data_IF_491978479278
#
_entry.id   IF_491978479278
#
_cell.length_a   1.000
_cell.length_b   1.000
_cell.length_c   1.000
_cell.angle_alpha   90.00
_cell.angle_beta   90.00
_cell.angle_gamma   90.00
#
_symmetry.space_group_name_H-M   'P 1'
#
loop_
_entity.id
_entity.type
_entity.pdbx_description
1 polymer ?
#
# COMPACT_ATOMS: atom_id res chain seq x y z
N UNK A 1 20.50 -5.07 15.80
CA UNK A 1 19.21 -5.69 15.70
C UNK A 1 19.03 -4.73 14.28
N UNK A 2 18.93 -3.28 13.98
CA UNK A 2 18.19 -2.54 13.30
C UNK A 2 19.17 -3.58 11.76
N UNK A 3 20.36 -4.03 11.46
CA UNK A 3 20.75 -4.98 10.41
C UNK A 3 19.99 -5.71 10.17
N UNK A 4 19.91 -6.61 11.03
CA UNK A 4 18.95 -7.85 11.10
C UNK A 4 17.64 -7.13 10.03
N UNK A 5 16.75 -6.68 11.17
CA UNK A 5 15.53 -6.52 10.03
C UNK A 5 16.02 -5.61 8.49
N UNK A 6 16.77 -4.40 8.88
CA UNK A 6 17.35 -4.65 7.01
C UNK A 6 17.42 -5.72 6.44
N UNK A 7 18.24 -6.40 6.98
CA UNK A 7 18.42 -7.75 5.93
C UNK A 7 17.05 -8.48 5.68
N UNK A 8 16.33 -8.13 6.54
CA UNK A 8 14.80 -9.42 5.99
C UNK A 8 14.23 -8.69 5.31
N UNK A 9 14.40 -7.06 5.70
CA UNK A 9 13.69 -5.87 4.45
C UNK A 9 14.54 -6.54 2.95
N UNK A 10 15.43 -6.40 2.87
CA UNK A 10 16.43 -6.50 1.82
C UNK A 10 15.77 -7.92 0.92
N UNK A 11 15.87 -8.75 1.72
CA UNK A 11 15.49 -10.42 1.38
C UNK A 11 13.63 -10.43 0.62
N UNK A 12 13.08 -9.63 1.56
CA UNK A 12 11.87 -9.40 0.89
C UNK A 12 11.55 -8.81 -0.14
N UNK A 13 12.11 -7.55 -0.05
CA UNK A 13 12.02 -7.00 -1.70
C UNK A 13 13.01 -8.24 -2.32
N UNK A 14 13.95 -8.64 -2.45
CA UNK A 14 14.65 -9.62 -3.69
C UNK A 14 13.07 -10.59 -4.27
N UNK A 15 12.75 -10.93 -3.08
CA UNK A 15 11.83 -11.96 -3.03
C UNK A 15 10.69 -12.12 -3.99
N UNK A 16 10.10 -10.52 -3.60
CA UNK A 16 8.89 -9.47 -4.26
C UNK A 16 9.43 -9.41 -5.67
N UNK A 17 10.52 -9.01 -6.14
CA UNK A 17 10.98 -8.69 -7.31
C UNK A 17 11.72 -10.07 -8.17
N UNK A 18 11.51 -11.18 -8.03
CA UNK A 18 11.84 -12.24 -7.65
C UNK A 18 10.23 -13.43 -8.35
N UNK A 19 8.92 -12.73 -8.08
CA UNK A 19 8.10 -13.27 -8.22
C UNK A 19 8.06 -14.36 -9.33
N UNK A 20 8.01 -13.68 -10.61
CA UNK A 20 8.13 -14.29 -11.79
C UNK A 20 8.61 -15.85 -11.94
N UNK A 21 9.91 -16.30 -10.79
CA UNK A 21 10.64 -16.96 -11.08
C UNK A 21 10.25 -17.63 -9.68
N UNK A 22 10.06 -17.45 -8.51
CA UNK A 22 9.64 -17.91 -7.43
C UNK A 22 8.19 -18.33 -7.12
N UNK A 23 7.22 -17.91 -8.21
CA UNK A 23 6.29 -18.41 -7.76
C UNK A 23 5.68 -18.09 -6.68
N UNK A 24 6.04 -17.07 -5.78
CA UNK A 24 5.53 -16.70 -4.15
C UNK A 24 4.99 -14.89 -4.37
N UNK A 25 3.86 -15.80 -3.83
CA UNK A 25 2.48 -14.42 -3.90
C UNK A 25 3.35 -13.10 -2.96
N UNK A 26 3.61 -11.81 -3.57
CA UNK A 26 4.20 -10.95 -3.13
C UNK A 26 3.44 -10.19 -1.95
N UNK A 27 1.97 -10.23 -1.71
CA UNK A 27 1.03 -10.04 -1.15
C UNK A 27 1.65 -10.47 0.71
N UNK A 28 1.75 -12.19 0.75
CA UNK A 28 2.20 -13.44 1.54
C UNK A 28 3.32 -13.00 1.87
N UNK A 29 4.73 -12.42 1.40
CA UNK A 29 6.08 -11.85 1.39
C UNK A 29 6.19 -10.64 1.82
N UNK A 30 5.41 -9.94 1.94
CA UNK A 30 4.87 -8.85 2.51
C UNK A 30 4.90 -8.54 4.19
N UNK A 31 3.70 -9.60 3.99
CA UNK A 31 2.46 -9.65 5.21
C UNK A 31 3.74 -10.36 6.36
N UNK A 32 4.45 -11.65 5.61
CA UNK A 32 4.97 -12.34 6.49
C UNK A 32 6.51 -11.38 7.21
N UNK A 33 7.28 -11.13 6.42
CA UNK A 33 8.29 -10.24 6.82
C UNK A 33 8.03 -8.75 7.42
N UNK A 34 6.92 -8.08 6.96
CA UNK A 34 6.54 -7.34 8.29
C UNK A 34 6.41 -7.86 9.20
N UNK A 35 5.16 -8.92 9.30
CA UNK A 35 5.22 -9.16 11.16
C UNK A 35 6.34 -9.92 11.54
N UNK A 36 7.28 -10.87 10.80
CA UNK A 36 8.55 -11.25 11.51
C UNK A 36 9.35 -9.75 12.40
N UNK A 37 9.31 -8.60 11.22
CA UNK A 37 10.20 -7.80 11.71
C UNK A 37 9.66 -6.73 12.80
N UNK A 38 8.05 -6.98 13.16
CA UNK A 38 7.43 -6.05 13.70
C UNK A 38 7.43 -7.20 15.60
N UNK A 39 7.67 -8.55 15.48
CA UNK A 39 8.19 -9.40 16.63
C UNK A 39 9.49 -9.21 16.92
N UNK A 40 10.01 -8.56 15.93
CA UNK A 40 11.58 -9.05 16.43
C UNK A 40 11.56 -7.70 17.11
N UNK A 41 11.09 -6.65 16.23
CA UNK A 41 11.20 -5.12 17.23
C UNK A 41 10.80 -5.22 18.43
N UNK A 42 9.53 -5.66 19.07
CA UNK A 42 8.84 -5.85 19.72
C UNK A 42 9.60 -6.39 21.09
N UNK A 43 9.86 -7.81 20.76
CA UNK A 43 10.96 -8.48 21.60
C UNK A 43 12.31 -8.23 21.61
N UNK A 44 13.17 -7.29 20.97
CA UNK A 44 14.75 -7.08 21.05
C UNK A 44 14.74 -5.39 20.73
N UNK A 45 13.52 -4.51 20.58
CA UNK A 45 14.03 -3.14 20.32
C UNK A 45 14.65 -2.53 21.83
N UNK A 46 14.59 -2.78 22.77
CA UNK A 46 14.56 -2.11 23.99
C UNK A 46 15.82 -0.94 23.49
N UNK A 47 16.88 -1.31 23.40
CA UNK A 47 18.08 -0.27 22.91
C UNK A 47 18.01 0.82 22.13
N UNK A 48 16.83 0.40 21.12
CA UNK A 48 16.46 1.48 20.13
C UNK A 48 15.59 2.37 20.61
N UNK A 49 14.39 2.16 21.30
CA UNK A 49 13.92 2.97 21.96
C UNK A 49 13.90 3.65 23.48
N UNK A 50 14.66 3.13 23.70
CA UNK A 50 16.25 4.06 24.99
C UNK A 50 16.40 5.21 24.01
N UNK A 51 17.46 4.71 22.60
CA UNK A 51 18.21 5.83 22.25
C UNK A 51 17.16 6.93 21.50
N UNK A 52 16.27 6.32 20.73
CA UNK A 52 15.53 7.27 19.75
C UNK A 52 14.19 7.68 20.54
N UNK A 53 13.76 7.10 21.19
CA UNK A 53 12.26 7.10 21.06
C UNK A 53 12.28 7.62 23.05
N UNK A 54 13.64 7.79 23.62
CA UNK A 54 13.84 8.20 25.03
C UNK A 54 13.10 9.52 25.66
N UNK A 55 12.66 10.49 24.84
CA UNK A 55 11.58 11.51 25.13
C UNK A 55 9.87 10.93 25.59
N UNK A 56 9.63 10.22 24.47
CA UNK A 56 8.71 9.43 24.69
C UNK A 56 8.32 8.54 25.32
N UNK A 57 9.06 7.91 25.79
CA UNK A 57 8.87 6.32 26.73
C UNK A 57 8.85 7.43 28.29
N UNK A 58 10.12 8.76 28.52
CA UNK A 58 9.95 8.87 30.01
C UNK A 58 8.99 9.66 29.94
N UNK A 59 8.15 10.10 28.88
CA UNK A 59 6.33 10.63 29.03
C UNK A 59 5.82 9.62 29.60
N UNK A 60 5.91 8.74 28.89
CA UNK A 60 4.92 7.39 28.89
C UNK A 60 5.24 6.82 30.57
N UNK A 61 6.48 6.62 30.82
CA UNK A 61 6.39 6.45 32.48
C UNK A 61 6.05 7.60 33.47
N UNK A 62 6.18 8.27 32.72
CA UNK A 62 5.85 9.82 34.23
C UNK A 62 3.75 9.93 33.88
N UNK A 63 3.24 9.32 32.90
CA UNK A 63 1.79 8.89 33.41
C UNK A 63 0.98 8.27 34.16
N UNK A 64 2.26 7.50 34.30
CA UNK A 64 1.67 6.49 35.52
C UNK A 64 0.93 5.15 34.97
N UNK A 65 1.04 4.96 33.35
CA UNK A 65 0.34 3.78 32.65
C UNK A 65 0.86 2.20 32.40
N UNK A 66 1.76 2.46 33.87
CA UNK A 66 2.47 1.02 33.98
C UNK A 66 2.29 0.47 36.10
N UNK A 67 2.48 -0.82 35.72
CA UNK A 67 2.64 -1.02 37.53
C UNK A 67 4.20 -1.22 37.99
N UNK A 68 4.14 -0.84 38.78
CA UNK A 68 5.81 -0.74 39.54
C UNK A 68 6.22 -2.29 39.60
N UNK A 69 5.39 -3.03 39.38
CA UNK A 69 6.13 -4.40 39.53
C UNK A 69 6.14 -5.30 38.30
N UNK A 70 6.56 -4.75 37.56
CA UNK A 70 6.83 -4.84 35.79
C UNK A 70 8.12 -4.98 35.61
N UNK A 71 8.68 -5.89 34.68
CA UNK A 71 9.83 -5.85 34.57
C UNK A 71 10.11 -4.92 33.45
N UNK A 72 11.37 -3.93 33.57
CA UNK A 72 11.72 -2.84 32.60
C UNK A 72 11.71 -3.39 30.65
N UNK A 73 11.91 -4.34 30.80
CA UNK A 73 11.34 -5.33 29.76
C UNK A 73 10.18 -5.42 29.27
N UNK A 74 9.24 -6.04 29.93
CA UNK A 74 7.94 -5.90 30.03
C UNK A 74 7.63 -4.55 29.75
N UNK A 75 7.79 -3.54 30.14
CA UNK A 75 7.25 -2.15 30.31
C UNK A 75 7.69 -1.56 28.89
N UNK A 76 8.92 -1.79 28.60
CA UNK A 76 9.10 -1.47 27.13
C UNK A 76 8.28 -2.25 26.01
N UNK A 77 8.52 -3.55 26.21
CA UNK A 77 7.38 -4.22 24.99
C UNK A 77 5.66 -3.26 24.82
N UNK A 78 5.62 -3.18 26.26
CA UNK A 78 4.19 -2.89 26.29
C UNK A 78 3.75 -1.14 25.30
N UNK A 79 4.91 -0.16 25.66
CA UNK A 79 5.21 1.03 25.01
C UNK A 79 5.14 0.30 23.49
N UNK A 80 6.33 0.16 23.37
CA UNK A 80 6.56 -0.63 21.71
C UNK A 80 4.94 -1.11 20.91
N UNK A 81 4.00 -1.48 21.88
CA UNK A 81 2.77 -1.98 21.24
C UNK A 81 2.34 -0.94 21.25
N UNK A 82 2.15 -0.08 21.90
CA UNK A 82 0.79 0.55 22.38
C UNK A 82 1.33 2.16 21.39
N UNK A 83 2.07 2.72 21.43
CA UNK A 83 2.87 3.86 21.33
C UNK A 83 3.30 4.05 20.06
N UNK A 84 3.89 2.78 19.50
CA UNK A 84 4.39 2.61 18.30
C UNK A 84 3.72 1.85 17.62
N UNK A 85 3.82 0.66 17.51
CA UNK A 85 3.02 -0.23 16.85
C UNK A 85 1.35 0.42 16.35
N UNK A 86 0.86 -0.05 17.37
CA UNK A 86 -0.46 0.67 17.20
C UNK A 86 -1.19 1.68 16.60
N UNK A 87 -0.15 2.56 16.66
CA UNK A 87 -0.77 3.76 15.57
C UNK A 87 -0.46 3.39 14.18
N UNK A 88 1.17 2.73 13.98
CA UNK A 88 1.25 2.05 12.42
C UNK A 88 0.57 1.40 12.36
N UNK A 89 -0.12 0.50 12.72
CA UNK A 89 -1.09 -0.15 11.80
C UNK A 89 -2.14 0.41 11.76
N UNK A 90 -3.05 1.44 12.78
CA UNK A 90 -3.88 2.19 12.46
C UNK A 90 -3.88 3.45 11.18
N UNK A 91 -2.74 3.81 10.77
CA UNK A 91 -2.37 4.52 9.59
C UNK A 91 -2.53 3.54 8.41
N UNK A 92 -1.97 2.51 8.50
CA UNK A 92 -1.89 1.36 7.18
C UNK A 92 -3.45 0.41 7.02
N UNK A 93 -4.33 0.68 8.04
CA UNK A 93 -5.87 0.36 8.22
C UNK A 93 -6.43 1.56 7.47
N UNK A 94 -6.37 2.55 7.78
CA UNK A 94 -6.97 3.54 7.03
C UNK A 94 -6.48 3.44 5.32
N UNK A 95 -5.37 3.65 5.21
CA UNK A 95 -5.04 3.64 3.31
C UNK A 95 -6.21 2.24 3.17
N UNK A 96 -5.68 1.19 3.59
CA UNK A 96 -6.62 -0.11 3.00
C UNK A 96 -8.19 0.33 3.61
N UNK A 97 -8.49 0.86 4.09
CA UNK A 97 -10.07 1.27 4.26
C UNK A 97 -10.31 2.06 3.28
N UNK A 98 -9.38 3.01 2.71
CA UNK A 98 -9.23 4.27 1.69
C UNK A 98 -9.69 3.65 0.73
N UNK A 99 -8.60 2.43 0.35
CA UNK A 99 -8.30 1.90 -0.90
C UNK A 99 -9.76 0.92 -1.25
N UNK A 100 -10.43 0.55 -0.36
CA UNK A 100 -11.20 -0.43 -0.45
C UNK A 100 -13.05 0.42 -0.98
N UNK A 101 -12.94 1.68 -0.17
CA UNK A 101 -13.97 2.38 -0.44
C UNK A 101 -13.90 3.06 -1.73
N UNK A 102 -12.26 3.48 -2.47
CA UNK A 102 -12.69 3.97 -3.95
C UNK A 102 -12.96 2.90 -4.96
N UNK A 103 -12.03 2.01 -4.87
CA UNK A 103 -12.18 0.82 -5.26
C UNK A 103 -14.15 0.47 -6.03
N UNK A 104 -14.49 0.39 -4.61
CA UNK A 104 -16.12 -0.01 -4.48
C UNK A 104 -16.74 0.88 -5.30
N UNK A 105 -16.54 2.46 -5.18
CA UNK A 105 -17.50 3.33 -6.06
C UNK A 105 -17.08 3.32 -7.02
N UNK A 106 -15.71 3.40 -7.75
CA UNK A 106 -15.72 3.30 -8.87
C UNK A 106 -15.91 2.23 -9.80
N UNK A 107 -15.90 0.79 -9.09
CA UNK A 107 -16.73 -0.44 -9.33
C UNK A 107 -18.37 -0.05 -9.60
N UNK A 108 -19.12 0.61 -8.76
CA UNK A 108 -20.36 1.43 -9.01
C UNK A 108 -20.57 1.89 -9.98
N UNK A 109 -19.94 2.97 -10.01
CA UNK A 109 -19.92 4.37 -11.02
C UNK A 109 -19.44 3.22 -12.31
N UNK A 110 -18.60 2.79 -12.55
CA UNK A 110 -18.47 1.36 -13.97
C UNK A 110 -19.94 1.11 -13.95
N UNK A 111 -20.48 -0.20 -13.39
CA UNK A 111 -21.43 -0.74 -13.85
C UNK A 111 -22.77 0.00 -13.85
N UNK A 112 -22.96 1.52 -13.14
CA UNK A 112 -23.80 1.82 -14.16
C UNK A 112 -23.42 2.95 -14.96
N UNK A 113 -22.70 2.86 -15.92
CA UNK A 113 -22.14 3.39 -16.86
C UNK A 113 -21.92 4.95 -17.12
N UNK A 114 -21.44 5.51 -15.87
CA UNK A 114 -21.02 6.43 -15.49
C UNK A 114 -19.57 7.16 -16.16
N UNK A 115 -18.83 5.95 -16.69
CA UNK A 115 -17.66 6.08 -18.00
C UNK A 115 -17.86 6.23 -19.33
N UNK A 116 -19.38 5.39 -19.79
CA UNK A 116 -19.49 5.35 -20.93
C UNK A 116 -19.65 6.65 -22.15
N UNK A 117 -19.38 7.64 -21.16
CA UNK A 117 -19.13 9.04 -21.99
C UNK A 117 -17.68 9.01 -22.11
N UNK A 118 -16.83 8.67 -21.76
CA UNK A 118 -15.13 8.04 -22.15
C UNK A 118 -14.95 7.49 -22.92
N UNK A 119 -15.87 5.91 -22.80
CA UNK A 119 -16.10 4.96 -24.00
C UNK A 119 -16.32 5.49 -25.47
N UNK A 120 -16.91 6.67 -25.52
CA UNK A 120 -17.02 6.94 -26.52
C UNK A 120 -16.53 8.30 -27.32
N UNK A 121 -15.79 9.18 -26.50
CA UNK A 121 -15.01 10.15 -26.50
C UNK A 121 -13.75 9.33 -27.25
N UNK A 122 -13.28 8.45 -26.18
CA UNK A 122 -11.97 7.28 -26.97
C UNK A 122 -12.44 6.29 -28.61
N UNK A 123 -13.56 6.42 -28.82
CA UNK A 123 -13.81 6.17 -30.57
C UNK A 123 -14.12 6.60 -31.71
N UNK A 124 -12.63 6.80 -31.73
CA UNK A 124 -11.93 7.95 -32.69
C UNK A 124 -11.57 6.73 -33.87
N UNK A 125 -11.83 7.33 -35.17
CA UNK A 125 -11.01 6.69 -36.29
C UNK A 125 -9.74 6.91 -36.03
N UNK A 126 -9.42 8.18 -35.41
CA UNK A 126 -7.35 8.18 -36.01
C UNK A 126 -6.89 8.07 -34.33
N UNK A 127 -5.73 7.29 -34.84
CA UNK A 127 -4.72 6.70 -33.28
C UNK A 127 -4.18 7.98 -32.61
N UNK A 128 -3.83 9.26 -33.42
CA UNK A 128 -3.21 10.09 -32.65
C UNK A 128 -4.00 10.55 -31.68
N UNK A 129 -5.03 11.18 -32.11
CA UNK A 129 -6.27 11.90 -31.75
C UNK A 129 -6.55 10.76 -30.33
N UNK A 130 -6.81 9.66 -30.13
CA UNK A 130 -7.48 8.72 -29.47
C UNK A 130 -5.71 8.33 -28.16
N UNK A 131 -5.06 8.73 -28.91
CA UNK A 131 -3.87 8.60 -27.88
C UNK A 131 -3.94 9.95 -26.75
N UNK A 132 -4.15 11.36 -27.59
CA UNK A 132 -4.33 12.39 -26.84
C UNK A 132 -5.28 12.36 -26.30
N UNK A 133 -6.31 11.79 -26.29
CA UNK A 133 -7.86 12.07 -25.41
C UNK A 133 -7.70 10.91 -24.37
N UNK A 134 -7.11 9.79 -24.67
CA UNK A 134 -6.31 8.99 -23.29
C UNK A 134 -5.87 9.81 -22.99
N UNK A 135 -4.55 9.99 -23.35
CA UNK A 135 -3.47 10.86 -21.69
C UNK A 135 -4.49 11.90 -21.09
N UNK A 136 -5.09 12.76 -22.11
CA UNK A 136 -5.79 13.87 -21.13
C UNK A 136 -6.58 13.32 -19.70
N UNK A 137 -7.47 11.73 -20.45
CA UNK A 137 -8.42 11.72 -19.80
C UNK A 137 -8.02 10.84 -18.58
N UNK A 138 -6.77 9.91 -18.85
CA UNK A 138 -6.02 9.57 -17.40
C UNK A 138 -5.49 10.08 -16.93
N UNK A 139 -4.70 11.30 -16.97
CA UNK A 139 -4.24 12.12 -16.38
C UNK A 139 -5.24 12.98 -15.26
N UNK A 140 -6.44 13.38 -15.95
CA UNK A 140 -7.74 14.19 -14.79
C UNK A 140 -7.90 13.25 -14.34
N UNK A 141 -8.57 11.83 -14.56
CA UNK A 141 -9.15 10.62 -13.43
C UNK A 141 -7.60 10.47 -12.62
N UNK A 142 -6.28 10.32 -13.23
CA UNK A 142 -5.46 9.81 -11.98
C UNK A 142 -5.17 11.07 -10.89
N UNK A 143 -5.62 12.48 -11.16
CA UNK A 143 -5.28 13.26 -10.45
C UNK A 143 -6.55 13.23 -8.99
N UNK A 144 -7.74 12.32 -9.39
CA UNK A 144 -8.17 12.62 -8.44
C UNK A 144 -9.01 11.19 -7.82
N UNK A 145 -8.25 9.96 -8.46
CA UNK A 145 -7.99 8.87 -8.41
C UNK A 145 -6.86 8.02 -8.11
N UNK A 146 -6.92 7.20 -6.94
CA UNK A 146 -4.93 7.13 -7.30
C UNK A 146 -4.84 6.05 -8.33
N UNK A 147 -3.57 5.75 -8.59
CA UNK A 147 -2.79 5.31 -9.91
C UNK A 147 -2.96 3.80 -10.26
N UNK A 148 -3.84 3.05 -8.93
CA UNK A 148 -4.23 1.68 -9.39
C UNK A 148 -5.19 1.39 -9.85
N UNK A 149 -6.39 1.83 -9.22
CA UNK A 149 -7.29 2.32 -9.83
C UNK A 149 -7.75 2.83 -11.08
N UNK A 150 -7.18 4.00 -11.45
CA UNK A 150 -7.22 4.73 -12.54
C UNK A 150 -6.44 4.00 -13.64
N UNK A 151 -5.67 2.67 -13.42
CA UNK A 151 -4.74 2.07 -14.68
C UNK A 151 -5.75 0.75 -14.72
N UNK A 152 -6.67 0.27 -13.68
CA UNK A 152 -7.21 -0.92 -14.02
C UNK A 152 -9.05 -0.33 -14.88
N UNK A 153 -8.95 1.11 -14.13
CA UNK A 153 -10.32 1.17 -15.06
C UNK A 153 -10.05 1.51 -16.47
N UNK A 154 -8.56 1.99 -16.72
CA UNK A 154 -8.60 2.58 -18.39
C UNK A 154 -8.15 1.17 -19.27
N UNK A 155 -7.62 0.34 -18.17
CA UNK A 155 -7.40 -0.84 -18.93
C UNK A 155 -8.33 -1.38 -19.54
N UNK A 156 -9.59 -1.65 -18.79
CA UNK A 156 -10.65 -2.52 -18.53
C UNK A 156 -11.23 -1.42 -20.13
N UNK A 157 -11.48 0.02 -20.02
CA UNK A 157 -12.35 0.62 -21.26
C UNK A 157 -11.71 0.08 -22.17
N UNK A 158 -10.06 0.18 -22.58
CA UNK A 158 -9.62 0.12 -23.46
C UNK A 158 -9.87 -1.15 -24.44
N UNK A 159 -9.67 -2.30 -23.33
CA UNK A 159 -10.22 -3.92 -24.03
C UNK A 159 -11.65 -3.51 -24.59
N UNK A 160 -12.60 -2.81 -24.43
CA UNK A 160 -13.61 -2.83 -24.57
C UNK A 160 -13.99 -1.56 -26.23
N UNK A 161 -12.67 -0.95 -25.81
CA UNK A 161 -13.14 0.13 -27.63
C UNK A 161 -11.89 -0.38 -28.38
N UNK A 162 -11.16 -1.28 -28.00
CA UNK A 162 -9.97 -1.48 -29.18
C UNK A 162 -9.73 -3.41 -29.22
N UNK A 163 -10.59 -3.85 -30.24
CA UNK A 163 -10.93 -5.39 -30.35
C UNK A 163 -9.69 -5.64 -30.45
N UNK A 164 -8.35 -5.34 -31.33
CA UNK A 164 -7.05 -5.74 -31.68
C UNK A 164 -6.02 -5.98 -30.22
N UNK A 165 -5.59 -6.77 -30.03
CA UNK A 165 -4.80 -7.26 -28.86
C UNK A 165 -3.34 -6.54 -29.22
N UNK A 166 -2.62 -6.41 -30.58
CA UNK A 166 -1.75 -5.56 -30.88
C UNK A 166 -1.52 -4.11 -30.71
N UNK A 167 -3.12 -3.12 -31.16
CA UNK A 167 -2.98 -2.42 -30.81
C UNK A 167 -3.29 -1.72 -29.24
N UNK A 168 -3.82 -3.00 -28.37
CA UNK A 168 -4.03 -2.51 -27.16
C UNK A 168 -2.36 -2.45 -26.42
N UNK A 169 -1.76 -3.53 -26.85
CA UNK A 169 -0.24 -3.41 -26.06
C UNK A 169 0.57 -2.32 -26.43
N UNK A 170 0.40 -1.36 -27.60
CA UNK A 170 0.81 -0.29 -27.96
C UNK A 170 0.50 1.05 -27.30
N UNK A 171 -1.08 1.18 -27.24
CA UNK A 171 -1.23 2.44 -26.35
C UNK A 171 -1.86 2.38 -24.39
N UNK A 172 -1.88 0.87 -24.19
CA UNK A 172 -1.32 0.50 -22.54
C UNK A 172 -0.47 0.46 -21.96
#
# INVERSE_FOLDING_TARGET
>A
MTLVILAILILAYILIATENITKVNRAAVAIFAGTVGWVLYICFGMDFVTSEHSSDYSRYLNLGMWNEIESTSTTVKYFIARNIFLPYVGRAAEIVLFLLATMTIVEILNNNGCFDFIRQLLRTRSAKKMLWILAAVTFVISANLDNLTTTVMMLTMMHGVIPNRRQRMVYG
#
